data_IF_939939270634
#
_entry.id   IF_939939270634
#
_cell.length_a   1.000
_cell.length_b   1.000
_cell.length_c   1.000
_cell.angle_alpha   90.00
_cell.angle_beta   90.00
_cell.angle_gamma   90.00
#
_symmetry.space_group_name_H-M   'P 1'
#
loop_
_entity.id
_entity.type
_entity.pdbx_description
1 polymer ?
#
# COMPACT_ATOMS: atom_id res chain seq x y z
N UNK A 1 6.10 -16.09 -24.04
CA UNK A 1 4.99 -16.64 -22.47
C UNK A 1 4.76 -16.05 -21.43
N UNK A 2 5.97 -15.78 -20.53
CA UNK A 2 6.04 -15.61 -19.72
C UNK A 2 5.65 -14.21 -19.16
N UNK A 3 5.53 -13.20 -20.01
CA UNK A 3 4.94 -11.63 -19.88
C UNK A 3 3.24 -12.14 -20.19
N UNK A 4 2.89 -12.72 -20.68
CA UNK A 4 1.45 -12.43 -20.71
C UNK A 4 0.98 -13.23 -19.23
N UNK A 5 1.52 -14.29 -19.07
CA UNK A 5 1.16 -15.23 -18.12
C UNK A 5 1.17 -14.26 -16.80
N UNK A 6 2.45 -13.03 -16.57
CA UNK A 6 2.25 -11.84 -15.30
C UNK A 6 0.78 -11.35 -15.77
N UNK A 7 0.91 -10.35 -16.24
CA UNK A 7 -0.57 -9.85 -17.12
C UNK A 7 -1.44 -10.02 -16.41
N UNK A 8 -1.80 -11.26 -16.87
CA UNK A 8 -3.06 -12.23 -17.13
C UNK A 8 -3.48 -12.05 -15.02
N UNK A 9 -2.17 -12.25 -14.67
CA UNK A 9 -2.33 -12.60 -12.85
C UNK A 9 -2.63 -11.02 -11.90
N UNK A 10 -1.98 -9.80 -12.86
CA UNK A 10 -2.40 -8.78 -12.04
C UNK A 10 -3.58 -7.91 -12.25
N UNK A 11 -4.40 -8.56 -13.10
CA UNK A 11 -5.64 -8.29 -13.21
C UNK A 11 -6.75 -9.06 -12.23
N UNK A 12 -6.35 -9.83 -11.30
CA UNK A 12 -7.12 -10.26 -10.77
C UNK A 12 -6.63 -10.05 -9.09
N UNK A 13 -6.00 -8.97 -8.76
CA UNK A 13 -5.78 -8.19 -7.83
C UNK A 13 -6.83 -7.15 -7.26
N UNK A 14 -7.50 -7.82 -6.03
CA UNK A 14 -8.33 -7.22 -5.83
C UNK A 14 -7.68 -5.77 -4.24
N UNK A 15 -7.83 -4.46 -4.99
CA UNK A 15 -7.40 -3.17 -4.22
C UNK A 15 -8.68 -2.09 -3.65
N UNK A 16 -9.76 -2.76 -3.61
CA UNK A 16 -10.99 -2.08 -2.95
C UNK A 16 -10.58 -1.75 -1.74
N UNK A 17 -10.28 -2.51 -0.97
CA UNK A 17 -9.46 -1.98 0.97
C UNK A 17 -8.12 -1.17 0.35
N UNK A 18 -7.43 -1.21 -0.50
CA UNK A 18 -6.10 0.24 -0.30
C UNK A 18 -7.07 1.66 -1.04
N UNK A 19 -8.06 1.61 -1.68
CA UNK A 19 -8.77 2.36 -2.23
C UNK A 19 -9.27 2.80 -1.25
N UNK A 20 -10.04 2.18 -0.40
CA UNK A 20 -10.88 2.92 0.76
C UNK A 20 -9.90 3.40 1.82
N UNK A 21 -8.76 2.78 2.14
CA UNK A 21 -7.81 3.66 2.91
C UNK A 21 -7.09 4.81 2.32
N UNK A 22 -7.05 4.79 1.18
CA UNK A 22 -6.29 6.36 0.55
C UNK A 22 -7.26 7.07 0.52
N UNK A 23 -8.84 6.80 0.66
CA UNK A 23 -9.53 7.75 0.45
C UNK A 23 -10.21 8.25 2.37
N UNK A 24 -10.01 7.49 3.18
CA UNK A 24 -9.77 8.03 4.54
C UNK A 24 -8.78 8.57 4.66
N UNK A 25 -7.17 8.52 4.31
CA UNK A 25 -6.40 9.19 4.56
C UNK A 25 -6.49 10.62 4.00
N UNK A 26 -7.05 10.60 2.66
CA UNK A 26 -7.07 11.72 1.52
C UNK A 26 -7.82 12.79 2.96
N UNK A 27 -8.96 12.48 2.98
CA UNK A 27 -10.22 13.01 3.93
C UNK A 27 -10.11 13.61 4.89
N UNK A 28 -9.12 12.91 5.66
CA UNK A 28 -8.55 13.21 7.31
C UNK A 28 -7.35 13.97 7.52
N UNK A 29 -6.74 14.24 5.98
CA UNK A 29 -5.73 15.22 6.07
C UNK A 29 -6.58 16.62 5.79
N UNK A 30 -7.10 16.68 4.69
CA UNK A 30 -8.15 17.50 4.30
C UNK A 30 -9.13 18.26 5.72
N UNK A 31 -9.44 17.42 6.32
CA UNK A 31 -10.01 17.81 7.56
C UNK A 31 -9.32 18.16 8.71
N UNK A 32 -8.15 17.76 8.66
CA UNK A 32 -7.01 18.00 9.32
C UNK A 32 -6.47 19.71 9.08
N UNK A 33 -6.03 20.02 7.69
CA UNK A 33 -5.90 20.94 7.26
C UNK A 33 -6.87 22.22 8.01
N UNK A 34 -8.32 22.44 8.09
CA UNK A 34 -9.03 23.32 8.32
C UNK A 34 -9.61 23.35 9.86
N UNK A 35 -8.82 22.61 10.20
CA UNK A 35 -9.07 22.28 11.81
C UNK A 35 -8.29 23.08 12.62
N UNK A 36 -8.71 23.93 13.68
CA UNK A 36 -8.09 24.52 14.04
C UNK A 36 -7.26 24.03 15.49
N UNK A 37 -5.68 24.53 15.72
CA UNK A 37 -5.07 23.30 16.35
C UNK A 37 -5.31 23.53 18.39
N UNK A 38 -5.18 22.20 18.91
CA UNK A 38 -5.16 22.17 20.44
C UNK A 38 -6.93 21.98 20.37
N UNK A 39 -7.99 21.97 19.26
CA UNK A 39 -9.49 21.33 19.22
C UNK A 39 -9.52 19.72 19.54
N UNK A 40 -10.48 19.00 19.91
CA UNK A 40 -10.71 17.37 19.42
C UNK A 40 -10.77 17.11 18.22
N UNK A 41 -11.15 17.83 17.52
CA UNK A 41 -11.21 17.62 16.30
C UNK A 41 -9.86 17.57 15.66
N UNK A 42 -9.20 18.57 15.38
CA UNK A 42 -7.55 18.63 15.10
C UNK A 42 -6.95 17.18 15.80
N UNK A 43 -7.37 16.63 16.88
CA UNK A 43 -5.91 15.86 17.88
C UNK A 43 -6.92 13.66 17.06
N UNK A 44 -8.48 14.01 16.35
CA UNK A 44 -8.95 13.40 16.06
C UNK A 44 -8.97 12.58 14.43
N UNK A 45 -8.93 14.38 13.61
CA UNK A 45 -8.50 14.01 12.06
C UNK A 45 -6.91 13.59 12.08
N UNK A 46 -5.84 13.90 13.34
CA UNK A 46 -4.59 13.97 13.46
C UNK A 46 -4.06 12.19 13.43
N UNK A 47 -4.66 11.75 14.45
CA UNK A 47 -4.94 10.03 14.72
C UNK A 47 -5.34 9.48 13.63
N UNK A 48 -6.61 10.04 12.65
CA UNK A 48 -6.86 9.37 11.99
C UNK A 48 -6.27 9.16 10.57
N UNK A 49 -5.22 10.59 10.53
CA UNK A 49 -4.33 10.53 9.45
C UNK A 49 -3.17 9.73 9.49
N UNK A 50 -2.90 9.33 10.80
CA UNK A 50 -1.56 8.70 10.97
C UNK A 50 -2.00 7.25 11.19
N UNK A 51 -2.82 6.68 11.32
CA UNK A 51 -3.54 5.44 11.27
C UNK A 51 -3.99 5.06 10.30
N UNK A 52 -4.55 6.15 8.98
CA UNK A 52 -5.05 5.63 7.99
C UNK A 52 -3.11 5.43 7.25
N UNK A 53 -2.17 6.55 7.51
CA UNK A 53 -0.80 5.94 6.74
C UNK A 53 -0.18 4.65 6.90
N UNK A 54 -0.32 4.33 8.44
CA UNK A 54 0.00 2.59 8.72
C UNK A 54 -0.74 1.72 7.54
N UNK A 55 -2.29 1.91 7.84
CA UNK A 55 -3.25 0.80 7.55
C UNK A 55 -2.71 0.91 5.58
N UNK A 56 -2.43 2.09 5.05
CA UNK A 56 -2.15 2.51 3.47
C UNK A 56 -0.74 1.57 3.19
N UNK A 57 -0.04 2.21 4.11
CA UNK A 57 1.36 1.05 4.10
C UNK A 57 1.14 -0.45 4.12
N UNK A 58 0.40 -0.63 5.20
CA UNK A 58 0.04 -2.24 5.55
C UNK A 58 -0.11 -2.89 3.94
N UNK A 59 -1.49 -2.49 3.70
CA UNK A 59 -2.47 -2.98 2.99
C UNK A 59 -1.29 -3.10 1.29
N UNK A 60 -0.70 -2.07 1.13
CA UNK A 60 0.53 -1.40 -0.40
C UNK A 60 1.46 -3.05 -0.24
N UNK A 61 1.97 -2.87 1.09
CA UNK A 61 2.81 -4.43 1.33
C UNK A 61 2.31 -5.76 0.93
N UNK A 62 1.22 -6.15 1.67
CA UNK A 62 0.24 -7.04 1.34
C UNK A 62 -0.07 -7.63 -0.25
N UNK A 63 -0.33 -6.33 -0.75
CA UNK A 63 -0.62 -6.52 -2.51
C UNK A 63 0.69 -7.00 -3.28
N UNK A 64 1.91 -5.86 -2.63
CA UNK A 64 2.85 -5.92 -3.72
C UNK A 64 3.56 -7.34 -3.15
N UNK A 65 3.44 -8.00 -2.11
CA UNK A 65 4.10 -9.64 -2.11
C UNK A 65 3.24 -10.57 -2.98
N UNK A 66 1.88 -9.99 -3.15
CA UNK A 66 0.74 -10.96 -4.14
C UNK A 66 1.41 -10.70 -5.99
N UNK A 67 1.62 -9.42 -6.29
CA UNK A 67 1.99 -9.26 -7.41
C UNK A 67 3.70 -9.76 -7.52
N UNK A 68 4.30 -9.43 -6.46
CA UNK A 68 5.93 -10.34 -6.52
C UNK A 68 5.87 -12.14 -6.50
N UNK A 69 5.17 -12.63 -6.00
CA UNK A 69 4.74 -14.00 -6.39
C UNK A 69 5.39 -15.01 -7.53
N UNK A 70 5.45 -14.15 -9.17
CA UNK A 70 5.39 -14.96 -9.99
C UNK A 70 6.98 -14.62 -10.43
N UNK A 71 7.40 -13.65 -9.70
CA UNK A 71 9.22 -13.39 -10.17
C UNK A 71 10.05 -14.04 -8.73
N UNK A 72 9.34 -14.91 -7.86
CA UNK A 72 10.58 -16.10 -7.23
C UNK A 72 9.95 -17.44 -7.19
N UNK A 73 11.00 -17.96 -7.20
CA UNK A 73 10.71 -19.26 -6.99
C UNK A 73 10.10 -20.09 -6.32
N UNK A 74 9.49 -19.13 -5.19
CA UNK A 74 8.66 -20.19 -4.03
C UNK A 74 7.82 -18.72 -3.52
N UNK A 75 6.56 -18.85 -3.34
CA UNK A 75 5.45 -17.98 -2.24
C UNK A 75 6.61 -18.31 -0.87
N UNK A 76 7.11 -19.15 -0.36
CA UNK A 76 7.75 -18.84 1.07
C UNK A 76 9.06 -17.86 0.70
N UNK A 77 9.44 -17.68 -0.46
CA UNK A 77 10.72 -16.60 -0.84
C UNK A 77 10.54 -15.40 -0.61
N UNK A 78 9.00 -14.63 -0.94
CA UNK A 78 8.44 -13.55 -1.02
C UNK A 78 7.75 -13.38 0.41
N UNK A 79 7.57 -14.37 1.07
CA UNK A 79 6.67 -14.27 2.40
C UNK A 79 7.84 -14.32 3.37
N UNK A 80 9.44 -14.42 3.32
CA UNK A 80 10.19 -14.04 4.09
C UNK A 80 10.73 -12.79 3.70
N UNK A 81 10.38 -12.02 2.51
CA UNK A 81 10.95 -10.61 2.72
C UNK A 81 10.18 -9.40 3.81
N UNK A 82 11.45 -8.76 4.45
CA UNK A 82 10.86 -7.72 4.97
C UNK A 82 10.49 -6.67 4.73
N UNK A 83 9.90 -6.07 5.41
CA UNK A 83 8.81 -4.73 4.85
C UNK A 83 9.31 -4.21 3.91
N UNK A 84 11.09 -3.21 4.36
CA UNK A 84 11.72 -2.65 3.18
C UNK A 84 12.18 -3.85 1.68
N UNK A 85 12.24 -4.59 1.78
CA UNK A 85 12.85 -5.59 1.17
C UNK A 85 11.66 -6.03 -0.20
N UNK A 86 10.03 -5.95 0.33
CA UNK A 86 9.20 -5.88 -0.33
C UNK A 86 9.32 -4.81 -1.93
N UNK A 87 9.25 -3.23 -0.54
CA UNK A 87 9.13 -2.61 -1.61
C UNK A 87 10.64 -2.24 -2.45
N UNK A 88 11.52 -2.86 -2.14
CA UNK A 88 13.11 -2.94 -2.46
C UNK A 88 12.33 -3.47 -4.47
N UNK A 89 12.04 -4.81 -3.88
CA UNK A 89 11.83 -6.34 -4.76
C UNK A 89 10.66 -5.57 -5.84
N UNK A 90 10.15 -4.80 -5.25
CA UNK A 90 8.83 -4.31 -6.20
C UNK A 90 9.55 -2.86 -7.31
N UNK A 91 10.33 -2.40 -6.88
CA UNK A 91 11.20 -1.46 -7.69
C UNK A 91 11.77 -1.50 -8.51
N UNK A 92 12.88 -3.52 -8.47
CA UNK A 92 13.64 -3.82 -9.01
C UNK A 92 12.96 -4.68 -9.88
N UNK A 93 11.84 -4.86 -10.26
CA UNK A 93 10.97 -5.33 -10.51
C UNK A 93 9.57 -4.39 -12.03
N UNK A 94 9.97 -3.19 -11.60
CA UNK A 94 9.29 -1.86 -12.25
C UNK A 94 7.86 -1.86 -11.70
N UNK A 95 7.55 -2.38 -10.49
CA UNK A 95 6.12 -2.49 -10.18
C UNK A 95 5.34 -0.91 -9.58
N UNK A 96 6.70 -0.46 -8.92
CA UNK A 96 6.22 0.74 -8.87
C UNK A 96 7.61 1.77 -8.84
N UNK A 97 7.40 3.26 -8.76
CA UNK A 97 8.55 4.04 -9.33
C UNK A 97 8.90 5.40 -7.85
N UNK A 98 9.87 5.86 -7.89
CA UNK A 98 10.31 6.49 -6.76
C UNK A 98 9.82 8.42 -6.31
N UNK A 99 8.45 8.02 -7.57
CA UNK A 99 7.77 9.37 -7.37
C UNK A 99 7.08 9.92 -6.47
#
# INVERSE_FOLDING_TARGET
MRKNFIAVKMADINTEYLEKNITVLEKSYEMLQQATEGTIDYELYRNSLVKGFEMTLEQSGKLLKKVLNPYFVSKKAVDSLSFKDIFRQAHNHSLITDE
#
